data_IF_080897911942
#
_entry.id   IF_080897911942
#
_cell.length_a   1.000
_cell.length_b   1.000
_cell.length_c   1.000
_cell.angle_alpha   90.00
_cell.angle_beta   90.00
_cell.angle_gamma   90.00
#
_symmetry.space_group_name_H-M   'P 1'
#
loop_
_entity.id
_entity.type
_entity.pdbx_description
1 polymer ?
#
# COMPACT_ATOMS: atom_id res chain seq x y z
N UNK A 1 11.39 -7.15 -2.38
CA UNK A 1 12.21 -6.09 -3.74
C UNK A 1 12.96 -5.88 -3.05
N UNK A 2 13.76 -5.26 -4.12
CA UNK A 2 15.37 -4.88 -3.88
C UNK A 2 15.52 -3.60 -2.98
N UNK A 3 14.48 -2.75 -2.71
CA UNK A 3 14.33 -1.79 -2.20
C UNK A 3 13.43 -1.85 -0.57
N UNK A 4 13.28 -2.89 -0.41
CA UNK A 4 12.59 -3.24 0.76
C UNK A 4 11.43 -2.77 1.46
N UNK A 5 10.92 -2.58 2.19
CA UNK A 5 9.47 -1.86 2.68
C UNK A 5 9.82 -0.33 2.96
N UNK A 6 9.09 0.76 2.43
CA UNK A 6 8.93 1.88 2.80
C UNK A 6 9.58 2.53 4.18
N UNK A 7 9.00 1.89 5.12
CA UNK A 7 9.23 2.32 6.22
C UNK A 7 10.73 1.71 7.38
N UNK A 8 11.01 0.14 5.97
CA UNK A 8 12.68 0.60 6.49
C UNK A 8 13.41 1.53 6.05
N UNK A 9 12.95 2.57 4.99
CA UNK A 9 13.68 3.60 4.41
C UNK A 9 13.64 4.47 5.13
N UNK A 10 12.78 4.99 5.23
CA UNK A 10 12.38 6.15 6.17
C UNK A 10 12.28 6.57 7.57
N UNK A 11 12.41 5.57 8.22
CA UNK A 11 12.78 5.44 9.70
C UNK A 11 13.90 4.92 10.45
N UNK A 12 14.84 3.84 9.20
CA UNK A 12 15.66 3.89 9.10
C UNK A 12 17.21 5.18 9.50
N UNK A 13 17.73 5.95 10.13
CA UNK A 13 18.36 6.28 10.54
C UNK A 13 19.72 6.37 9.49
N UNK A 14 20.09 7.71 8.81
CA UNK A 14 20.95 7.35 7.35
C UNK A 14 20.15 7.16 6.13
N UNK A 15 19.42 6.64 6.49
CA UNK A 15 18.66 6.28 4.69
C UNK A 15 17.63 7.24 4.08
N UNK A 16 17.19 7.60 5.45
CA UNK A 16 15.64 8.60 4.79
C UNK A 16 16.25 9.84 3.93
N UNK A 17 17.91 9.99 3.63
CA UNK A 17 18.43 10.94 2.33
C UNK A 17 18.19 10.29 1.14
N UNK A 18 18.24 9.06 0.99
CA UNK A 18 17.77 8.10 0.00
C UNK A 18 16.80 8.82 -1.17
N UNK A 19 15.50 8.82 -0.15
CA UNK A 19 14.39 9.70 0.19
C UNK A 19 14.32 11.23 -0.25
N UNK A 20 14.54 11.96 -1.15
CA UNK A 20 14.48 13.09 -1.57
C UNK A 20 12.86 13.42 -1.50
N UNK A 21 12.63 14.66 -1.64
CA UNK A 21 11.49 14.87 -1.53
C UNK A 21 10.39 15.10 -2.87
N UNK A 22 11.07 14.87 -4.34
CA UNK A 22 10.56 14.57 -5.61
C UNK A 22 10.46 12.75 -5.31
N UNK A 23 11.33 11.98 -4.88
CA UNK A 23 11.05 10.63 -4.58
C UNK A 23 9.65 10.47 -3.69
N UNK A 24 9.63 10.90 -2.46
CA UNK A 24 8.76 10.79 -2.10
C UNK A 24 7.38 10.96 -2.34
N UNK A 25 7.29 12.37 -3.06
CA UNK A 25 6.16 12.34 -3.95
C UNK A 25 5.60 11.13 -5.14
N UNK A 26 6.46 11.08 -5.87
CA UNK A 26 6.59 9.90 -6.99
C UNK A 26 6.42 8.81 -6.07
N UNK A 27 6.75 8.55 -4.51
CA UNK A 27 6.01 7.42 -4.11
C UNK A 27 4.55 7.43 -4.01
N UNK A 28 4.27 8.61 -3.29
CA UNK A 28 2.60 9.23 -2.87
C UNK A 28 1.84 8.88 -4.21
N UNK A 29 2.33 9.52 -5.30
CA UNK A 29 1.45 9.17 -6.19
C UNK A 29 1.24 7.72 -6.70
N UNK A 30 2.45 7.09 -6.76
CA UNK A 30 2.57 5.40 -6.93
C UNK A 30 1.21 4.94 -6.00
N UNK A 31 1.52 5.01 -4.72
CA UNK A 31 0.23 4.77 -3.66
C UNK A 31 -0.78 4.62 -3.97
N UNK A 32 -0.76 6.19 -4.07
CA UNK A 32 -2.58 6.80 -4.48
C UNK A 32 -3.20 6.07 -6.22
N UNK A 33 -2.05 5.93 -7.15
CA UNK A 33 -2.56 4.88 -8.41
C UNK A 33 -2.73 3.53 -7.57
N UNK A 34 -1.90 2.91 -6.75
CA UNK A 34 -2.68 1.23 -6.61
C UNK A 34 -3.69 1.62 -5.90
N UNK A 35 -3.88 2.31 -4.90
CA UNK A 35 -5.02 2.35 -4.51
C UNK A 35 -6.67 2.45 -5.53
N UNK A 36 -5.96 3.65 -6.36
CA UNK A 36 -7.17 3.50 -7.06
C UNK A 36 -7.50 2.88 -8.09
N UNK A 37 -6.37 1.59 -8.35
CA UNK A 37 -6.81 0.82 -9.51
C UNK A 37 -7.44 -0.59 -8.25
N UNK A 38 -7.28 -0.53 -7.29
CA UNK A 38 -7.89 -1.87 -6.01
C UNK A 38 -9.32 -1.01 -5.63
N UNK A 39 -9.82 0.15 -5.86
CA UNK A 39 -10.90 0.65 -5.56
C UNK A 39 -11.99 0.47 -7.01
N UNK A 40 -11.35 1.00 -7.86
CA UNK A 40 -11.92 1.38 -8.78
C UNK A 40 -11.76 0.35 -10.34
N UNK A 41 -10.55 0.36 -10.83
CA UNK A 41 -10.27 0.21 -11.92
C UNK A 41 -9.77 -1.47 -11.84
N UNK A 42 -9.82 -2.13 -10.83
CA UNK A 42 -9.89 -3.88 -10.52
C UNK A 42 -11.20 -4.67 -10.91
N UNK A 43 -11.04 -6.08 -11.59
CA UNK A 43 -12.23 -6.45 -11.69
C UNK A 43 -13.44 -6.53 -10.25
N UNK A 44 -12.54 -6.22 -9.24
CA UNK A 44 -13.54 -6.40 -8.34
C UNK A 44 -13.06 -5.15 -7.38
N UNK A 45 -13.98 -4.48 -6.48
CA UNK A 45 -13.68 -3.58 -5.66
C UNK A 45 -12.89 -4.12 -4.22
N UNK A 46 -11.57 -4.12 -3.81
CA UNK A 46 -10.48 -4.45 -3.28
C UNK A 46 -10.39 -3.63 -1.99
N UNK A 47 -10.76 -3.58 -0.41
CA UNK A 47 -10.80 -2.82 0.38
C UNK A 47 -9.27 -3.52 1.25
N UNK A 48 -8.20 -2.96 1.39
CA UNK A 48 -6.87 -3.42 1.65
C UNK A 48 -6.81 -3.81 3.06
N UNK A 49 -7.79 -2.33 3.99
CA UNK A 49 -7.68 -2.31 5.50
C UNK A 49 -6.84 -2.71 6.38
N UNK A 50 -5.32 -2.88 5.09
CA UNK A 50 -3.87 -2.55 6.55
C UNK A 50 -2.93 -2.05 6.13
N UNK A 51 -3.22 -1.00 5.29
CA UNK A 51 -2.44 -0.02 4.63
C UNK A 51 -1.57 0.92 5.32
N UNK A 52 -0.27 0.37 5.58
CA UNK A 52 0.63 1.12 6.46
C UNK A 52 1.98 1.64 5.79
N UNK A 53 3.30 2.27 5.91
CA UNK A 53 4.27 2.11 5.46
C UNK A 53 5.55 1.02 5.12
N UNK A 54 4.73 -0.39 6.22
CA UNK A 54 5.64 -1.63 5.88
C UNK A 54 5.11 -2.28 4.69
N UNK A 55 3.62 -2.18 4.79
CA UNK A 55 3.14 -2.89 3.48
C UNK A 55 3.21 -2.14 2.23
N UNK A 56 4.19 -0.88 2.07
CA UNK A 56 4.73 -0.56 0.99
C UNK A 56 5.90 -0.98 0.72
N UNK A 57 6.08 -2.08 -0.48
CA UNK A 57 7.32 -2.65 -1.36
C UNK A 57 8.24 -1.54 -2.19
N UNK A 58 9.21 -1.32 -1.79
CA UNK A 58 10.00 -0.51 -3.02
C UNK A 58 10.50 -1.33 -4.56
N UNK A 59 10.47 -1.31 -5.37
CA UNK A 59 10.98 -2.14 -6.82
C UNK A 59 12.59 -1.18 -6.83
N UNK A 60 13.95 -1.87 -7.28
CA UNK A 60 14.81 -1.54 -8.10
C UNK A 60 14.96 -0.01 -8.39
N UNK A 61 13.93 0.85 -8.67
CA UNK A 61 13.47 2.35 -9.37
C UNK A 61 12.34 2.85 -8.43
N UNK A 62 12.58 2.68 -7.23
CA UNK A 62 11.97 3.50 -6.27
C UNK A 62 10.80 3.45 -6.04
N UNK A 63 9.69 2.43 -7.35
CA UNK A 63 8.15 2.19 -7.38
C UNK A 63 7.75 1.68 -6.18
N UNK A 64 6.41 2.29 -5.72
CA UNK A 64 5.99 1.75 -4.48
C UNK A 64 4.77 0.58 -5.14
N UNK A 65 4.77 -0.45 -4.66
CA UNK A 65 4.11 -1.61 -4.87
C UNK A 65 3.06 -1.80 -3.26
N UNK A 66 1.85 -2.16 -3.42
CA UNK A 66 1.39 -2.15 -2.29
C UNK A 66 1.16 -4.24 -1.71
N UNK A 67 1.40 -4.64 -0.62
CA UNK A 67 1.78 -5.54 -0.14
C UNK A 67 1.01 -5.99 0.60
N UNK A 68 0.40 -6.92 1.46
CA UNK A 68 0.14 -8.48 2.44
C UNK A 68 -1.24 -7.34 2.58
N UNK A 69 -2.62 -8.06 1.16
CA UNK A 69 -3.64 -8.48 1.24
C UNK A 69 -4.01 -9.39 1.88
N UNK A 70 -3.62 -9.63 3.38
CA UNK A 70 -4.02 -10.78 3.73
C UNK A 70 -5.32 -10.74 4.83
N UNK A 71 -5.35 -9.27 5.09
CA UNK A 71 -6.49 -8.38 5.56
C UNK A 71 -7.54 -7.71 4.45
N UNK A 72 -7.07 -8.29 3.27
CA UNK A 72 -7.90 -7.67 1.96
C UNK A 72 -9.44 -8.18 2.27
N UNK A 73 -10.67 -7.29 1.77
CA UNK A 73 -11.70 -7.51 1.36
C UNK A 73 -12.24 -7.54 0.09
N UNK A 74 -13.01 -8.23 -0.76
CA UNK A 74 -13.36 -8.36 -2.35
C UNK A 74 -15.01 -7.81 -2.01
N UNK A 75 -15.47 -6.70 -2.13
CA UNK A 75 -16.23 -6.31 -2.47
C UNK A 75 -16.91 -6.00 -3.77
N UNK A 76 -18.32 -6.72 -4.34
CA UNK A 76 -18.84 -6.79 -5.75
C UNK A 76 -20.40 -5.81 -5.93
N UNK A 77 -20.44 -5.38 -6.92
CA UNK A 77 -21.96 -4.48 -7.52
C UNK A 77 -21.40 -3.44 -6.57
N UNK A 78 -22.53 -2.82 -5.78
CA UNK A 78 -22.96 -1.65 -5.03
C UNK A 78 -22.75 -1.87 -3.86
N UNK A 79 -22.02 -2.99 -3.20
CA UNK A 79 -21.98 -3.26 -1.66
C UNK A 79 -20.77 -1.62 -0.89
N UNK A 80 -21.34 -1.51 -0.04
CA UNK A 80 -20.64 -0.61 0.74
C UNK A 80 -20.60 -1.34 2.16
N UNK A 81 -21.02 -2.03 2.47
CA UNK A 81 -20.83 -2.63 3.69
C UNK A 81 -20.97 -4.11 3.67
N UNK A 82 -19.94 -4.64 4.69
CA UNK A 82 -20.06 -6.26 4.87
C UNK A 82 -19.22 -6.64 6.07
N UNK A 83 -19.73 -8.18 6.44
CA UNK A 83 -19.55 -8.92 8.09
C UNK A 83 -18.37 -9.15 8.27
N UNK A 84 -18.00 -8.78 9.14
CA UNK A 84 -16.42 -9.89 9.39
C UNK A 84 -16.48 -10.58 10.66
N UNK A 85 -16.60 -12.29 10.97
CA UNK A 85 -16.30 -12.66 12.33
C UNK A 85 -14.51 -12.38 12.63
N UNK A 86 -13.98 -11.89 12.02
CA UNK A 86 -12.24 -11.85 12.56
C UNK A 86 -12.42 -10.62 12.49
N UNK A 87 -11.83 -10.46 14.11
CA UNK A 87 -11.53 -9.12 14.99
C UNK A 87 -9.79 -8.97 14.51
N UNK A 88 -9.70 -7.92 14.00
CA UNK A 88 -7.90 -7.71 13.36
C UNK A 88 -7.62 -6.25 14.04
N UNK A 89 -6.64 -6.38 14.73
CA UNK A 89 -6.14 -4.50 15.10
C UNK A 89 -4.81 -5.18 16.13
N UNK A 90 -4.34 -3.78 16.90
CA UNK A 90 -3.06 -3.97 17.36
C UNK A 90 -3.70 -3.04 18.45
#
# INVERSE_FOLDING_TARGET
MENRSLDSVLFKKGKSTLLNWQRRFNIICGIARGLLYLHQDSRFRIIHRDLKASNILLDGKWNPKISDFGMARLFGGDQTEDNTRRVVGT
#
